data_IF_207972320010
#
_entry.id   IF_207972320010
#
_cell.length_a   1.000
_cell.length_b   1.000
_cell.length_c   1.000
_cell.angle_alpha   90.00
_cell.angle_beta   90.00
_cell.angle_gamma   90.00
#
_symmetry.space_group_name_H-M   'P 1'
#
loop_
_entity.id
_entity.type
_entity.pdbx_description
1 polymer ?
#
# COMPACT_ATOMS: atom_id res chain seq x y z
N UNK A 1 12.04 43.28 9.12
CA UNK A 1 11.79 42.32 7.92
C UNK A 1 11.27 41.03 7.99
N UNK A 2 10.59 41.47 6.89
CA UNK A 2 9.32 40.69 6.41
C UNK A 2 9.98 39.33 5.62
N UNK A 3 9.88 38.18 6.21
CA UNK A 3 10.63 36.96 5.43
C UNK A 3 9.65 36.88 4.15
N UNK A 4 10.63 36.77 2.98
CA UNK A 4 10.15 37.28 1.47
C UNK A 4 9.71 34.89 1.22
N UNK A 5 8.45 35.71 0.94
CA UNK A 5 8.22 33.86 1.08
C UNK A 5 8.74 33.38 -0.49
N UNK A 6 9.53 32.87 -0.42
CA UNK A 6 9.96 31.98 -1.99
C UNK A 6 8.81 31.33 -2.42
N UNK A 7 8.57 32.14 -3.72
CA UNK A 7 7.63 31.64 -4.25
C UNK A 7 7.93 29.59 -5.47
N UNK A 8 7.71 28.85 -4.92
CA UNK A 8 8.02 27.87 -4.82
C UNK A 8 7.64 27.15 -6.09
N UNK A 9 8.67 27.35 -7.02
CA UNK A 9 8.29 26.82 -8.37
C UNK A 9 8.69 25.17 -8.27
N UNK A 10 7.50 24.41 -8.97
CA UNK A 10 7.54 22.70 -9.31
C UNK A 10 7.68 22.99 -11.08
N UNK A 11 8.70 22.17 -10.79
CA UNK A 11 8.99 21.53 -12.08
C UNK A 11 8.49 20.18 -12.92
N UNK A 12 8.17 20.49 -13.93
CA UNK A 12 7.54 19.07 -14.33
C UNK A 12 9.41 18.05 -15.42
N UNK A 13 9.88 17.31 -15.56
CA UNK A 13 10.71 16.96 -15.80
C UNK A 13 11.10 15.90 -16.97
N UNK A 14 11.03 15.62 -17.99
CA UNK A 14 11.29 14.63 -19.13
C UNK A 14 11.72 13.60 -18.44
N UNK A 15 11.06 12.31 -18.46
CA UNK A 15 12.15 11.05 -17.99
C UNK A 15 12.29 10.06 -19.27
N UNK A 16 12.93 9.11 -19.35
CA UNK A 16 13.59 8.24 -19.96
C UNK A 16 12.48 7.29 -19.94
N UNK A 17 11.58 6.83 -18.85
CA UNK A 17 10.66 5.61 -18.58
C UNK A 17 9.14 5.99 -19.21
N UNK A 18 8.50 5.31 -19.48
CA UNK A 18 7.29 5.15 -19.52
C UNK A 18 6.55 5.34 -18.06
N UNK A 19 5.86 5.86 -17.33
CA UNK A 19 4.80 6.16 -16.57
C UNK A 19 3.28 5.41 -16.64
N UNK A 20 3.06 4.91 -16.13
CA UNK A 20 1.92 4.21 -15.63
C UNK A 20 1.25 4.90 -14.34
N UNK A 21 0.42 4.44 -14.26
CA UNK A 21 -0.66 5.48 -13.16
C UNK A 21 -2.12 5.76 -13.07
N UNK A 22 -2.55 5.79 -11.50
CA UNK A 22 -4.21 6.07 -11.85
C UNK A 22 -4.11 7.54 -12.89
N UNK A 23 -4.83 7.75 -14.26
CA UNK A 23 -5.03 8.82 -14.86
C UNK A 23 -6.24 9.78 -14.67
N UNK A 24 -5.90 10.83 -14.23
CA UNK A 24 -7.30 11.70 -14.23
C UNK A 24 -7.44 12.37 -15.59
N UNK A 25 -7.46 13.93 -15.70
CA UNK A 25 -8.47 14.67 -16.32
C UNK A 25 -7.06 14.70 -18.12
N UNK A 26 -7.84 14.93 -19.04
CA UNK A 26 -6.72 14.90 -20.16
C UNK A 26 -7.00 16.68 -20.60
N UNK A 27 -6.41 16.87 -20.89
CA UNK A 27 -6.90 19.05 -21.87
C UNK A 27 -5.96 18.51 -22.75
N UNK A 28 -6.02 19.13 -24.07
CA UNK A 28 -5.55 19.58 -25.31
C UNK A 28 -5.09 21.67 -25.16
N UNK A 29 -3.83 21.89 -25.49
CA UNK A 29 -3.27 22.80 -25.21
C UNK A 29 -2.08 22.96 -26.28
N UNK A 30 -1.84 24.33 -26.58
CA UNK A 30 -0.51 24.89 -27.87
C UNK A 30 0.45 24.35 -27.24
N UNK A 31 0.97 24.20 -26.15
CA UNK A 31 2.02 24.23 -25.56
C UNK A 31 2.41 23.09 -24.45
N UNK A 32 3.87 22.71 -23.73
CA UNK A 32 4.41 21.42 -23.17
C UNK A 32 3.89 22.37 -21.52
N UNK A 33 4.05 23.22 -21.50
CA UNK A 33 4.31 24.37 -20.60
C UNK A 33 3.39 24.24 -20.37
N UNK A 34 1.70 24.91 -20.50
CA UNK A 34 0.76 24.54 -20.24
C UNK A 34 -0.02 23.46 -19.48
N UNK A 35 0.33 21.94 -20.03
CA UNK A 35 0.63 21.11 -19.41
C UNK A 35 0.85 20.70 -18.18
N UNK A 36 2.05 21.11 -17.71
CA UNK A 36 2.71 21.27 -16.48
C UNK A 36 2.22 22.39 -15.14
N UNK A 37 1.04 23.05 -16.21
CA UNK A 37 0.63 24.34 -15.47
C UNK A 37 -0.92 23.78 -14.46
N UNK A 38 -1.86 23.01 -15.47
CA UNK A 38 -2.94 22.29 -15.12
C UNK A 38 -2.15 21.17 -14.32
N UNK A 39 -1.03 20.21 -14.74
CA UNK A 39 -0.64 19.41 -13.67
C UNK A 39 -0.48 19.68 -12.50
N UNK A 40 -0.13 21.15 -12.32
CA UNK A 40 0.38 21.56 -11.13
C UNK A 40 -0.73 22.11 -9.95
N UNK A 41 -1.88 23.05 -11.03
CA UNK A 41 -2.99 22.88 -10.59
C UNK A 41 -4.19 21.67 -9.72
N UNK A 42 -3.69 20.68 -10.57
CA UNK A 42 -4.51 19.32 -10.50
C UNK A 42 -3.76 18.08 -9.30
N UNK A 43 -3.01 18.50 -9.14
CA UNK A 43 -1.68 17.82 -8.03
C UNK A 43 -1.12 16.33 -8.74
N UNK A 44 -1.02 16.79 -9.92
CA UNK A 44 -0.77 15.66 -10.79
C UNK A 44 0.60 14.74 -10.64
N UNK A 45 0.96 14.08 -10.35
CA UNK A 45 2.34 13.56 -10.03
C UNK A 45 3.49 13.32 -11.46
N UNK A 46 2.72 13.33 -12.53
CA UNK A 46 3.16 13.08 -13.70
C UNK A 46 2.40 13.24 -15.19
N UNK A 47 2.97 13.55 -16.01
CA UNK A 47 1.97 14.06 -17.43
C UNK A 47 2.64 12.89 -18.33
N UNK A 48 1.52 12.97 -19.01
CA UNK A 48 1.77 11.85 -20.36
C UNK A 48 1.69 12.93 -21.53
N UNK A 49 2.27 13.35 -22.21
CA UNK A 49 2.40 14.39 -23.84
C UNK A 49 2.10 13.63 -24.81
N UNK A 50 1.08 13.81 -25.47
CA UNK A 50 1.24 13.35 -27.18
C UNK A 50 1.01 14.37 -28.06
N UNK A 51 2.04 14.46 -28.96
CA UNK A 51 2.23 16.04 -29.95
C UNK A 51 1.31 15.75 -31.23
N UNK A 52 0.38 16.61 -31.84
CA UNK A 52 -0.03 16.14 -32.73
C UNK A 52 -0.28 17.43 -33.84
N UNK A 53 1.03 17.34 -34.12
CA UNK A 53 1.14 18.79 -35.20
C UNK A 53 1.44 20.08 -34.02
N UNK A 54 0.44 21.22 -34.20
CA UNK A 54 0.41 22.08 -32.89
C UNK A 54 -0.37 22.02 -32.21
N UNK A 55 -0.85 20.95 -31.87
CA UNK A 55 -1.74 20.18 -30.81
C UNK A 55 -1.34 19.60 -29.95
N UNK A 56 -1.17 20.04 -28.57
CA UNK A 56 -0.59 19.01 -27.28
C UNK A 56 -1.46 18.47 -26.36
N UNK A 57 -1.78 17.34 -26.64
CA UNK A 57 -2.59 16.08 -25.65
C UNK A 57 -1.64 16.07 -24.35
N UNK A 58 -2.39 16.37 -23.58
CA UNK A 58 -1.63 16.05 -22.04
C UNK A 58 -2.83 15.15 -21.39
N UNK A 59 -2.21 13.92 -20.73
CA UNK A 59 -2.68 13.00 -19.70
C UNK A 59 -2.29 12.96 -18.61
N UNK A 60 -3.18 13.70 -17.31
CA UNK A 60 -2.10 14.21 -16.00
C UNK A 60 -2.78 12.81 -15.47
N UNK A 61 -1.21 12.23 -14.30
CA UNK A 61 -1.05 10.63 -13.73
C UNK A 61 -1.14 11.60 -12.41
N UNK A 62 -2.35 10.99 -11.89
CA UNK A 62 -1.94 11.57 -10.46
C UNK A 62 -1.56 10.96 -9.18
N UNK A 63 -1.13 9.30 -9.11
CA UNK A 63 -0.90 8.34 -8.81
C UNK A 63 -0.01 7.64 -9.24
N UNK A 64 1.23 7.33 -9.32
CA UNK A 64 2.27 6.22 -10.24
C UNK A 64 2.12 5.21 -9.89
N UNK A 65 2.38 3.85 -10.17
CA UNK A 65 2.17 2.71 -10.20
C UNK A 65 2.97 2.09 -10.34
N UNK A 66 3.79 2.40 -11.91
CA UNK A 66 5.26 1.43 -12.23
C UNK A 66 5.43 2.79 -13.45
N UNK A 67 7.30 2.49 -13.82
CA UNK A 67 8.09 2.74 -14.50
C UNK A 67 8.19 1.68 -15.17
N UNK A 68 8.48 2.15 -16.67
CA UNK A 68 8.78 1.19 -17.62
C UNK A 68 9.52 1.70 -18.89
N UNK A 69 10.35 0.51 -19.80
CA UNK A 69 11.22 1.12 -20.79
C UNK A 69 10.19 1.64 -21.91
N UNK A 70 10.24 3.10 -22.43
CA UNK A 70 9.57 4.27 -23.40
C UNK A 70 9.63 3.00 -24.59
N UNK A 71 8.56 2.61 -25.28
CA UNK A 71 8.86 2.10 -26.27
C UNK A 71 8.67 3.36 -27.44
N UNK A 72 9.71 3.01 -28.73
CA UNK A 72 9.51 3.79 -30.00
C UNK A 72 7.66 4.33 -29.87
N UNK A 73 7.66 5.25 -29.59
CA UNK A 73 6.43 6.27 -29.81
C UNK A 73 6.29 7.72 -29.82
N UNK A 74 5.20 8.43 -30.00
CA UNK A 74 5.20 9.80 -29.93
C UNK A 74 4.67 10.43 -28.46
N UNK A 75 4.78 9.31 -27.87
CA UNK A 75 4.62 10.32 -26.62
C UNK A 75 6.05 10.64 -25.30
N UNK A 76 5.71 11.52 -24.98
CA UNK A 76 6.71 11.72 -23.80
C UNK A 76 6.28 11.93 -22.40
N UNK A 77 6.71 11.60 -21.22
CA UNK A 77 6.57 11.67 -20.13
C UNK A 77 7.35 11.95 -18.99
N UNK A 78 6.53 12.84 -17.92
CA UNK A 78 6.95 14.29 -17.09
C UNK A 78 6.78 13.76 -15.97
N UNK A 79 7.85 13.66 -14.93
CA UNK A 79 7.85 13.58 -13.90
C UNK A 79 7.73 14.90 -12.99
N UNK A 80 6.89 15.07 -11.79
CA UNK A 80 7.03 16.03 -11.25
C UNK A 80 8.72 16.15 -10.49
N UNK A 81 9.46 17.05 -10.35
CA UNK A 81 10.49 17.24 -9.95
C UNK A 81 10.78 18.07 -8.86
N UNK A 82 11.57 17.57 -8.00
CA UNK A 82 12.03 18.21 -7.08
C UNK A 82 13.23 18.74 -6.46
N UNK A 83 14.05 18.82 -7.37
CA UNK A 83 15.80 18.99 -7.62
C UNK A 83 15.60 20.59 -7.46
N UNK A 84 16.45 21.08 -6.38
CA UNK A 84 16.06 22.45 -6.50
C UNK A 84 16.74 23.30 -7.68
N UNK A 85 17.19 23.67 -8.74
CA UNK A 85 17.41 24.50 -9.00
C UNK A 85 17.46 25.28 -10.60
N UNK A 86 17.64 26.37 -10.82
CA UNK A 86 16.71 26.80 -12.09
C UNK A 86 17.86 26.09 -13.51
N UNK A 87 18.16 24.94 -13.37
CA UNK A 87 18.59 24.59 -14.94
C UNK A 87 18.08 23.61 -15.42
N UNK A 88 17.08 24.07 -16.35
CA UNK A 88 16.50 23.46 -17.37
C UNK A 88 17.40 22.34 -18.07
N UNK A 89 17.57 21.33 -17.95
CA UNK A 89 18.51 20.12 -18.16
C UNK A 89 17.57 19.99 -19.91
N UNK A 90 18.23 20.20 -21.09
CA UNK A 90 17.60 20.09 -22.38
C UNK A 90 17.28 18.11 -22.37
N UNK A 91 17.99 17.30 -21.68
CA UNK A 91 17.66 16.16 -21.96
C UNK A 91 16.91 15.39 -20.79
N UNK A 92 16.31 14.41 -21.07
CA UNK A 92 15.29 13.47 -20.50
C UNK A 92 16.25 12.77 -19.19
N UNK A 93 15.75 12.17 -17.57
CA UNK A 93 16.59 12.19 -17.00
C UNK A 93 16.00 10.69 -16.76
N UNK A 94 16.85 10.31 -15.62
CA UNK A 94 16.33 8.67 -15.01
C UNK A 94 15.36 9.37 -14.03
N UNK A 95 14.66 8.77 -14.12
CA UNK A 95 13.67 8.18 -12.56
C UNK A 95 13.99 8.34 -11.03
N UNK A 96 15.31 7.39 -11.01
CA UNK A 96 15.71 7.40 -10.05
C UNK A 96 17.02 8.94 -9.80
N UNK A 97 17.04 9.23 -10.49
CA UNK A 97 18.41 10.74 -10.65
C UNK A 97 16.47 11.71 -10.17
N UNK A 98 15.86 11.82 -10.32
CA UNK A 98 14.45 12.28 -9.69
C UNK A 98 14.42 11.79 -8.50
N UNK A 99 13.90 10.79 -7.78
CA UNK A 99 13.92 10.07 -6.40
C UNK A 99 15.17 10.18 -5.54
N UNK A 100 16.01 10.16 -6.24
CA UNK A 100 17.37 10.85 -4.96
C UNK A 100 17.23 11.67 -4.53
N UNK A 101 16.24 13.15 -5.54
CA UNK A 101 16.53 14.53 -4.65
C UNK A 101 15.35 14.50 -3.98
N UNK A 102 14.40 13.33 -3.32
CA UNK A 102 13.18 13.42 -2.57
C UNK A 102 13.17 14.13 -1.01
N UNK A 103 14.70 14.17 -0.53
CA UNK A 103 14.54 14.62 0.52
C UNK A 103 14.37 15.91 1.00
N UNK A 104 14.26 17.15 -0.08
CA UNK A 104 13.76 17.95 -0.14
C UNK A 104 12.63 18.39 -0.54
N UNK A 105 11.29 17.57 0.07
CA UNK A 105 10.02 17.31 -0.65
C UNK A 105 9.60 18.61 0.85
N UNK A 106 9.38 19.60 0.79
CA UNK A 106 8.91 20.11 1.45
C UNK A 106 7.56 21.39 0.93
N UNK A 107 7.33 21.30 -0.24
CA UNK A 107 6.90 22.64 -1.20
C UNK A 107 5.40 22.00 -1.33
N UNK A 108 5.09 20.84 -1.53
CA UNK A 108 3.89 20.62 -1.77
C UNK A 108 3.19 19.24 -0.65
N UNK A 109 2.94 19.20 -0.24
CA UNK A 109 2.68 17.89 0.40
C UNK A 109 2.14 16.86 -0.38
N UNK A 110 0.54 16.91 -1.00
CA UNK A 110 0.02 16.21 -1.77
C UNK A 110 1.03 15.64 -2.95
N UNK A 111 2.09 16.14 -3.80
CA UNK A 111 2.84 15.54 -4.46
C UNK A 111 3.95 14.63 -3.76
N UNK A 112 4.23 15.11 -2.84
CA UNK A 112 5.50 14.56 -1.81
C UNK A 112 5.06 13.46 -1.43
N UNK A 113 3.70 13.42 -1.11
CA UNK A 113 3.48 12.23 -0.79
C UNK A 113 3.43 11.30 -1.55
N UNK A 114 2.73 11.30 -2.86
CA UNK A 114 2.39 10.37 -3.83
C UNK A 114 4.13 9.81 -4.23
N UNK A 115 4.48 10.70 -4.66
CA UNK A 115 6.08 10.22 -4.61
C UNK A 115 6.43 9.26 -3.56
N UNK A 116 6.41 9.73 -2.42
CA UNK A 116 7.21 9.02 -1.29
C UNK A 116 6.47 7.47 -0.85
N UNK A 117 5.33 7.77 -1.18
CA UNK A 117 4.72 6.06 -1.23
C UNK A 117 4.79 5.43 -2.28
N UNK A 118 5.39 5.97 -3.14
CA UNK A 118 5.74 5.06 -4.27
C UNK A 118 6.89 4.57 -4.17
N UNK A 119 7.82 5.43 -3.60
CA UNK A 119 9.44 4.78 -3.26
C UNK A 119 9.55 4.21 -2.05
N UNK A 120 8.38 4.54 -0.67
CA UNK A 120 8.39 3.90 0.55
C UNK A 120 8.43 2.03 -0.14
N UNK A 121 6.91 1.89 -0.93
CA UNK A 121 6.57 0.48 -1.38
C UNK A 121 7.38 0.42 -2.41
N UNK A 122 8.35 0.54 -3.35
CA UNK A 122 9.44 0.00 -3.41
C UNK A 122 10.60 -0.40 -2.86
N UNK A 123 11.08 0.64 -1.83
CA UNK A 123 12.05 0.08 -0.99
C UNK A 123 11.58 -1.26 0.13
N UNK A 124 10.20 -1.18 0.18
CA UNK A 124 9.79 -2.32 0.93
C UNK A 124 9.76 -3.43 0.02
N UNK A 125 9.58 -3.84 -1.15
CA UNK A 125 9.84 -4.81 -1.63
C UNK A 125 11.32 -5.33 -2.35
N UNK A 126 12.14 -4.06 -1.90
CA UNK A 126 13.31 -4.36 -2.31
C UNK A 126 13.50 -4.31 -4.22
N UNK A 127 13.05 -3.48 -4.57
CA UNK A 127 12.60 -3.21 -6.07
C UNK A 127 13.60 -1.78 -6.55
N UNK A 128 14.49 -2.02 -7.38
CA UNK A 128 14.92 -0.39 -8.13
C UNK A 128 13.59 0.28 -8.29
N UNK A 129 13.76 1.70 -8.56
CA UNK A 129 12.59 2.26 -9.06
C UNK A 129 11.96 1.95 -10.15
N UNK A 130 12.99 1.82 -11.18
CA UNK A 130 12.39 1.06 -12.90
C UNK A 130 12.13 0.14 -12.92
N UNK A 131 12.34 -1.24 -11.70
CA UNK A 131 11.80 -2.37 -11.84
C UNK A 131 10.26 -2.32 -11.00
N UNK A 132 10.02 -0.74 -10.41
CA UNK A 132 8.86 -1.16 -9.30
C UNK A 132 7.49 -1.19 -9.94
N UNK A 133 7.19 -2.26 -9.60
CA UNK A 133 5.50 -2.10 -9.94
C UNK A 133 4.29 -2.49 -8.66
N UNK A 134 3.97 -1.12 -8.48
CA UNK A 134 2.98 -0.72 -7.48
C UNK A 134 1.50 -1.41 -7.86
N UNK A 135 0.32 -2.62 -6.76
CA UNK A 135 -0.13 -3.26 -7.85
C UNK A 135 -1.43 -2.20 -7.81
N UNK A 136 -2.39 -2.25 -8.43
CA UNK A 136 -3.56 -1.21 -9.01
C UNK A 136 -4.53 -2.13 -8.59
N UNK A 137 -4.88 -1.67 -7.03
CA UNK A 137 -6.10 -2.14 -6.34
C UNK A 137 -7.59 -2.06 -7.05
N UNK A 138 -8.11 -3.00 -6.93
CA UNK A 138 -9.64 -3.45 -7.39
C UNK A 138 -10.35 -2.00 -6.59
N UNK A 139 -11.64 -1.35 -7.04
CA UNK A 139 -12.62 -1.00 -6.24
C UNK A 139 -12.87 -1.52 -4.97
N UNK A 140 -12.59 -0.94 -3.44
CA UNK A 140 -12.56 -0.77 -2.37
C UNK A 140 -11.56 -2.47 -1.71
N UNK A 141 -10.73 -1.82 -2.16
CA UNK A 141 -8.87 -2.84 -2.00
C UNK A 141 -8.05 -1.82 -2.00
N UNK A 142 -7.63 -1.88 -0.47
CA UNK A 142 -6.57 -0.59 -0.25
C UNK A 142 -4.86 -1.18 -0.54
N UNK A 143 -3.67 -0.24 -1.20
CA UNK A 143 -2.76 -0.63 -0.88
C UNK A 143 -2.28 -0.88 0.34
N UNK A 144 -1.30 -2.00 0.86
CA UNK A 144 -0.97 -2.53 2.51
C UNK A 144 0.21 -3.25 2.32
N UNK A 145 1.63 -2.81 2.65
CA UNK A 145 2.73 -3.22 1.95
C UNK A 145 2.93 -3.88 1.12
N UNK A 146 2.43 -3.47 0.00
CA UNK A 146 2.56 -3.82 -1.51
C UNK A 146 1.67 -4.86 -1.76
N UNK A 147 0.88 -5.19 -1.36
CA UNK A 147 -0.80 -6.07 -1.74
C UNK A 147 -2.04 -5.59 -1.42
N UNK A 148 -2.63 -6.04 -2.48
CA UNK A 148 -4.24 -4.89 -2.12
C UNK A 148 -4.61 -5.78 -1.30
N UNK A 149 -5.26 -5.14 0.02
CA UNK A 149 -5.90 -5.71 0.87
C UNK A 149 -7.42 -4.90 0.95
N UNK A 150 -8.59 -6.10 1.71
CA UNK A 150 -9.71 -5.03 1.33
C UNK A 150 -9.97 -4.16 2.63
N UNK A 151 -10.46 -3.14 2.66
CA UNK A 151 -10.45 -1.59 3.35
C UNK A 151 -10.75 -2.30 5.20
N UNK A 152 -9.54 -1.54 5.72
CA UNK A 152 -9.44 -2.05 7.50
C UNK A 152 -8.45 -3.00 7.06
N UNK A 153 -8.26 -4.20 6.14
CA UNK A 153 -7.35 -4.76 6.68
C UNK A 153 -5.56 -4.74 6.13
N UNK A 154 -4.55 -5.02 6.60
CA UNK A 154 -3.30 -4.97 6.59
C UNK A 154 -2.80 -5.55 6.07
N UNK A 155 -1.75 -5.76 4.88
CA UNK A 155 -1.18 -6.83 4.89
C UNK A 155 0.33 -7.35 5.98
N UNK A 156 0.09 -8.90 6.40
CA UNK A 156 1.61 -8.68 7.19
C UNK A 156 1.54 -10.28 6.16
N UNK A 157 3.30 -9.45 5.91
CA UNK A 157 4.22 -10.37 5.16
C UNK A 157 4.60 -11.88 5.99
N UNK A 158 4.56 -11.94 7.17
CA UNK A 158 4.91 -12.59 7.70
C UNK A 158 3.86 -13.82 7.51
N UNK A 159 2.41 -13.75 7.37
CA UNK A 159 1.49 -14.49 6.72
C UNK A 159 1.24 -14.56 5.70
N UNK A 160 1.88 -14.02 4.74
CA UNK A 160 1.56 -13.32 3.58
C UNK A 160 -0.27 -13.77 3.42
N UNK A 161 -1.20 -12.59 4.33
CA UNK A 161 -2.49 -12.53 4.14
C UNK A 161 -2.81 -11.20 4.71
N UNK A 162 -3.45 -10.25 3.87
CA UNK A 162 -4.50 -9.36 4.98
C UNK A 162 -5.04 -9.96 5.99
N UNK A 163 -4.33 -8.94 6.86
CA UNK A 163 -5.38 -8.94 8.28
C UNK A 163 -6.05 -7.91 8.97
N UNK A 164 -6.70 -8.51 9.76
CA UNK A 164 -7.11 -6.87 10.77
C UNK A 164 -7.66 -7.70 11.80
N UNK A 165 -7.49 -6.62 13.07
CA UNK A 165 -8.13 -6.88 14.64
C UNK A 165 -9.01 -6.49 14.81
N UNK A 166 -10.15 -6.98 15.07
CA UNK A 166 -11.51 -7.11 14.98
C UNK A 166 -12.57 -6.95 16.26
N UNK A 167 -12.94 -6.21 17.39
CA UNK A 167 -13.56 -6.08 18.33
C UNK A 167 -14.74 -6.67 17.68
N UNK A 168 -15.47 -7.43 18.38
CA UNK A 168 -16.48 -8.20 18.61
C UNK A 168 -17.32 -8.23 19.52
N UNK A 169 -18.74 -7.55 19.54
CA UNK A 169 -19.60 -8.02 20.11
C UNK A 169 -20.74 -8.86 20.59
N UNK A 170 -21.19 -9.12 21.83
CA UNK A 170 -22.06 -10.71 21.47
C UNK A 170 -21.88 -11.99 21.20
N UNK A 171 -20.50 -12.07 21.27
CA UNK A 171 -19.94 -13.56 20.90
C UNK A 171 -20.56 -14.75 22.66
N UNK A 172 -20.87 -15.40 21.80
CA UNK A 172 -21.67 -16.58 22.99
C UNK A 172 -21.19 -18.16 22.42
N UNK A 173 -20.46 -18.37 20.93
CA UNK A 173 -19.76 -19.33 20.31
C UNK A 173 -18.82 -19.11 19.31
N UNK A 174 -17.73 -20.05 18.65
CA UNK A 174 -16.54 -20.10 18.22
C UNK A 174 -17.52 -19.90 16.83
N UNK A 175 -18.54 -20.32 16.44
CA UNK A 175 -19.82 -20.30 15.53
C UNK A 175 -19.65 -18.83 14.66
N UNK A 176 -20.16 -18.14 16.31
CA UNK A 176 -20.27 -16.47 16.01
C UNK A 176 -19.42 -15.59 15.50
N UNK A 177 -18.08 -16.14 15.84
CA UNK A 177 -16.49 -15.90 15.44
C UNK A 177 -16.70 -15.87 14.01
N UNK A 178 -17.02 -17.05 13.73
CA UNK A 178 -16.52 -17.34 12.42
C UNK A 178 -17.40 -16.39 11.44
N UNK A 179 -18.77 -16.57 11.48
CA UNK A 179 -19.60 -16.37 11.34
C UNK A 179 -19.39 -14.54 11.25
N UNK A 180 -19.14 -13.73 12.02
CA UNK A 180 -18.68 -12.27 11.50
C UNK A 180 -17.35 -12.06 11.35
N UNK A 181 -16.36 -13.06 10.90
CA UNK A 181 -15.10 -13.30 9.59
C UNK A 181 -15.91 -12.91 8.62
N UNK A 182 -16.67 -14.32 8.45
CA UNK A 182 -17.16 -14.05 7.05
C UNK A 182 -17.37 -13.17 6.51
N UNK A 183 -18.42 -12.37 7.50
CA UNK A 183 -19.39 -11.52 7.11
C UNK A 183 -18.35 -10.24 6.34
N UNK A 184 -17.26 -10.17 7.01
CA UNK A 184 -16.28 -9.18 6.98
C UNK A 184 -15.16 -9.85 5.51
N UNK A 185 -15.77 -8.86 4.16
CA UNK A 185 -14.41 -9.64 2.93
C UNK A 185 -14.29 -11.05 2.71
N UNK A 186 -15.31 -12.12 3.20
CA UNK A 186 -15.28 -13.28 3.21
C UNK A 186 -13.76 -13.82 3.98
N UNK A 187 -13.15 -13.47 4.99
CA UNK A 187 -12.56 -13.27 5.63
C UNK A 187 -12.53 -14.77 6.82
N UNK A 188 -11.42 -15.06 7.33
CA UNK A 188 -11.53 -16.37 7.96
C UNK A 188 -10.13 -16.23 9.92
N UNK A 189 -10.47 -16.80 10.26
CA UNK A 189 -9.69 -16.88 11.62
C UNK A 189 -8.73 -16.70 11.03
N UNK A 190 -7.62 -16.55 11.95
CA UNK A 190 -6.39 -16.61 12.07
C UNK A 190 -5.47 -18.26 11.95
N UNK A 191 -4.88 -18.34 10.99
CA UNK A 191 -3.74 -19.82 11.33
C UNK A 191 -2.61 -19.67 12.13
N UNK A 192 -1.88 -19.92 12.61
CA UNK A 192 -0.58 -19.57 13.33
C UNK A 192 0.08 -20.98 12.92
N UNK A 193 1.02 -20.52 12.36
CA UNK A 193 1.79 -22.52 11.72
C UNK A 193 3.13 -21.96 12.60
N UNK A 194 4.13 -21.43 13.10
CA UNK A 194 5.21 -21.55 13.56
C UNK A 194 5.43 -19.61 14.79
N UNK A 195 6.25 -19.97 15.11
CA UNK A 195 6.94 -18.89 16.22
C UNK A 195 7.13 -17.58 15.87
N UNK A 196 7.50 -17.38 14.39
CA UNK A 196 7.77 -15.69 13.73
C UNK A 196 6.17 -14.79 13.62
N UNK A 197 5.41 -15.77 13.53
CA UNK A 197 3.83 -15.34 13.14
C UNK A 197 3.14 -15.21 14.06
N UNK A 198 3.54 -16.19 15.45
CA UNK A 198 3.05 -15.95 16.61
C UNK A 198 3.58 -14.42 17.24
N UNK A 199 4.53 -14.47 17.30
CA UNK A 199 5.44 -12.86 17.77
C UNK A 199 5.28 -12.02 16.84
N UNK A 200 4.79 -12.18 15.38
CA UNK A 200 4.33 -10.94 14.76
C UNK A 200 2.97 -10.48 15.21
N UNK A 201 2.26 -11.41 14.82
CA UNK A 201 0.93 -11.31 15.57
C UNK A 201 0.62 -10.76 16.53
N UNK A 202 1.82 -11.62 18.08
CA UNK A 202 1.32 -10.75 19.32
C UNK A 202 2.12 -9.03 19.47
N UNK A 203 2.88 -8.53 18.60
CA UNK A 203 3.64 -7.26 18.69
C UNK A 203 2.25 -6.32 17.85
N UNK A 204 1.70 -7.20 16.75
CA UNK A 204 0.68 -6.49 16.47
C UNK A 204 -0.85 -6.07 17.35
N UNK A 205 -0.84 -7.44 17.69
CA UNK A 205 -2.45 -6.70 19.07
C UNK A 205 -1.32 -6.46 20.11
N UNK A 206 -0.59 -5.63 20.63
CA UNK A 206 -0.02 -5.36 21.67
C UNK A 206 -0.46 -6.06 23.55
N UNK A 207 -1.69 -4.99 23.74
CA UNK A 207 -2.49 -5.08 24.91
C UNK A 207 -3.71 -6.08 24.42
N UNK A 208 -3.65 -6.19 23.11
CA UNK A 208 -5.22 -6.96 22.89
C UNK A 208 -5.40 -8.15 22.79
N UNK A 209 -5.90 -8.73 23.76
CA UNK A 209 -6.71 -10.47 23.66
C UNK A 209 -7.30 -10.41 22.25
N UNK A 210 -6.90 -11.69 21.42
CA UNK A 210 -8.04 -12.17 20.43
C UNK A 210 -7.84 -13.34 20.23
N UNK A 211 -9.01 -14.03 19.91
CA UNK A 211 -9.41 -14.62 19.32
C UNK A 211 -8.85 -15.54 17.62
N UNK A 212 -8.64 -16.54 17.97
CA UNK A 212 -7.88 -17.19 16.87
C UNK A 212 -8.48 -18.56 16.41
N UNK A 213 -7.97 -18.80 15.24
CA UNK A 213 -8.99 -19.99 14.49
C UNK A 213 -8.43 -21.13 15.48
N UNK A 214 -7.76 -21.42 16.24
CA UNK A 214 -7.51 -22.56 16.73
C UNK A 214 -8.49 -23.08 17.97
N UNK A 215 -9.00 -23.94 17.77
CA UNK A 215 -10.77 -24.07 18.47
C UNK A 215 -10.50 -25.78 19.13
N UNK A 216 -11.39 -26.40 19.98
CA UNK A 216 -11.96 -27.57 19.67
C UNK A 216 -13.23 -27.72 18.86
N UNK A 217 -13.19 -28.48 18.04
CA UNK A 217 -14.44 -28.46 16.71
C UNK A 217 -15.61 -28.47 17.91
N UNK A 218 -16.70 -28.12 17.40
CA UNK A 218 -18.61 -28.42 17.91
C UNK A 218 -18.83 -30.07 17.77
N UNK A 219 -19.33 -30.11 19.12
CA UNK A 219 -19.41 -31.81 19.34
C UNK A 219 -18.72 -32.31 19.54
N UNK A 220 -17.28 -32.02 19.68
CA UNK A 220 -15.92 -32.91 20.06
C UNK A 220 -15.89 -33.08 21.73
N UNK A 221 -15.74 -34.40 22.07
CA UNK A 221 -15.20 -34.33 23.34
C UNK A 221 -13.66 -33.54 23.99
N UNK A 222 -13.55 -32.91 24.72
CA UNK A 222 -12.52 -31.91 25.28
C UNK A 222 -10.89 -33.01 25.70
N UNK A 223 -9.85 -32.57 24.47
CA UNK A 223 -8.75 -33.66 25.16
C UNK A 223 -7.93 -32.50 24.72
N UNK A 224 -6.65 -32.67 25.17
CA UNK A 224 -5.46 -31.79 25.18
C UNK A 224 -4.79 -31.73 23.60
N UNK A 225 -5.10 -32.50 22.89
CA UNK A 225 -5.14 -33.05 21.86
C UNK A 225 -6.05 -32.71 20.61
N UNK A 226 -6.86 -32.40 20.67
CA UNK A 226 -8.40 -32.50 20.00
C UNK A 226 -8.82 -31.12 19.20
N UNK A 227 -7.57 -29.94 19.49
CA UNK A 227 -7.62 -28.85 18.80
C UNK A 227 -7.50 -28.94 17.47
N UNK A 228 -7.94 -27.98 16.55
CA UNK A 228 -7.53 -28.12 14.84
C UNK A 228 -7.61 -26.43 14.28
N UNK A 229 -7.10 -26.14 13.35
CA UNK A 229 -7.67 -24.91 12.69
C UNK A 229 -8.75 -24.92 11.89
N UNK A 230 -9.59 -23.83 11.72
CA UNK A 230 -10.56 -23.61 10.88
C UNK A 230 -10.67 -24.50 9.76
N UNK A 231 -9.77 -24.80 9.31
CA UNK A 231 -9.34 -25.68 8.08
C UNK A 231 -9.44 -27.22 7.93
N UNK A 232 -9.96 -27.68 9.77
CA UNK A 232 -9.77 -28.98 10.38
C UNK A 232 -8.63 -29.70 9.95
N UNK A 233 -7.28 -28.83 9.79
CA UNK A 233 -6.03 -29.56 10.13
C UNK A 233 -5.43 -29.73 11.50
N UNK A 234 -4.61 -30.42 11.56
CA UNK A 234 -4.01 -30.55 13.10
C UNK A 234 -2.58 -29.15 13.31
N UNK A 235 -2.61 -28.80 14.31
CA UNK A 235 -1.47 -27.91 14.76
C UNK A 235 -0.37 -28.13 14.68
N UNK A 236 0.75 -27.92 13.76
CA UNK A 236 2.09 -28.08 14.02
C UNK A 236 3.14 -27.60 14.75
N UNK A 237 2.21 -26.33 15.51
CA UNK A 237 3.01 -25.49 16.66
C UNK A 237 1.45 -24.90 17.22
N UNK A 238 1.92 -25.26 18.42
CA UNK A 238 1.21 -24.36 19.68
C UNK A 238 2.04 -23.95 20.73
N UNK A 239 1.38 -22.63 21.31
CA UNK A 239 2.51 -21.70 21.82
C UNK A 239 1.69 -21.41 23.33
N UNK A 240 0.68 -23.09 24.03
CA UNK A 240 -0.31 -22.56 24.76
C UNK A 240 0.42 -21.81 26.23
N UNK A 241 -0.09 -20.69 26.97
CA UNK A 241 0.23 -20.59 28.36
C UNK A 241 0.69 -21.82 29.36
N UNK A 242 1.75 -21.01 30.03
CA UNK A 242 1.12 -22.39 31.03
C UNK A 242 0.06 -22.58 32.11
N UNK A 243 0.39 -24.35 32.16
CA UNK A 243 -0.68 -25.08 32.49
C UNK A 243 -2.17 -25.05 31.84
N UNK A 244 -1.94 -24.37 30.49
CA UNK A 244 -2.65 -24.67 29.32
C UNK A 244 -2.49 -25.79 28.13
N UNK A 245 -3.43 -26.21 26.93
CA UNK A 245 -4.85 -26.44 27.89
C UNK A 245 -5.25 -27.13 28.96
N UNK A 246 -6.63 -26.42 29.35
CA UNK A 246 -7.06 -26.80 30.10
C UNK A 246 -8.57 -26.90 29.56
N UNK A 247 -9.44 -27.74 30.76
CA UNK A 247 -11.02 -27.48 30.90
C UNK A 247 -11.57 -26.54 31.39
N UNK A 248 -10.70 -25.56 32.09
CA UNK A 248 -11.36 -24.75 32.94
C UNK A 248 -11.63 -23.47 32.09
N UNK A 249 -12.87 -22.70 32.29
CA UNK A 249 -12.98 -21.05 31.96
C UNK A 249 -12.15 -20.58 32.15
N UNK A 250 -11.84 -19.21 31.29
CA UNK A 250 -10.98 -18.34 31.80
C UNK A 250 -11.36 -17.57 33.17
N UNK A 251 -10.82 -17.58 34.03
CA UNK A 251 -10.85 -16.87 35.35
C UNK A 251 -11.29 -15.38 34.48
N UNK A 252 -12.45 -14.72 34.58
CA UNK A 252 -12.97 -13.19 34.19
C UNK A 252 -12.30 -12.50 35.38
N UNK A 253 -10.99 -11.84 34.93
CA UNK A 253 -10.18 -11.26 35.72
C UNK A 253 -10.30 -10.30 34.56
N UNK A 254 -11.18 -9.26 34.74
CA UNK A 254 -11.66 -8.09 33.92
C UNK A 254 -11.82 -7.03 34.96
#
# INVERSE_FOLDING_TARGET
MSPTISKSTIRYTQVRHKITGIVGSSYTTGADQDCAKQAFKNNASAIEIVKNGDEVKCTLITQISSFSQLENSDKSYYLADLRGGDICDAGSVSVSDIYSAMPKCNLLKTLCDVLTEHKSYCDSIKATIEDCKKPNCRKNLKLSEGRCCPEGFSYMSIFKKCMIPYATKDITSFSDVDKQCSMRSNSVLVTIENDQQNMALSDSLKTMYAVIGFHMPENQVWTKTGFKWMDGSSAKYDSWFNGKPDNVPPERNL
#
